data_IF_852701039074
#
_entry.id   IF_852701039074
#
_cell.length_a   1.000
_cell.length_b   1.000
_cell.length_c   1.000
_cell.angle_alpha   90.00
_cell.angle_beta   90.00
_cell.angle_gamma   90.00
#
_symmetry.space_group_name_H-M   'P 1'
#
loop_
_entity.id
_entity.type
_entity.pdbx_description
1 polymer ?
#
# COMPACT_ATOMS: atom_id res chain seq x y z
N UNK A 1 -30.60 9.38 53.66
CA UNK A 1 -30.18 7.72 53.30
C UNK A 1 -30.87 6.87 53.14
N UNK A 2 -30.32 6.54 51.29
CA UNK A 2 -30.05 5.09 50.55
C UNK A 2 -31.42 4.57 50.90
N UNK A 3 -31.61 3.86 49.92
CA UNK A 3 -30.96 3.63 47.88
C UNK A 3 -31.96 3.29 47.21
N UNK A 4 -32.12 4.06 46.09
CA UNK A 4 -33.08 3.56 44.67
C UNK A 4 -32.04 2.98 44.47
N UNK A 5 -32.37 2.40 43.43
CA UNK A 5 -31.69 1.11 41.89
C UNK A 5 -30.64 0.15 42.10
N UNK A 6 -30.74 -0.81 41.62
CA UNK A 6 -30.03 -2.10 41.11
C UNK A 6 -30.40 -3.04 40.38
N UNK A 7 -31.04 -2.93 39.19
CA UNK A 7 -31.07 -3.70 38.13
C UNK A 7 -31.66 -3.73 37.26
N UNK A 8 -31.41 -2.79 35.98
CA UNK A 8 -31.48 -2.69 34.18
C UNK A 8 -31.01 -3.38 33.66
N UNK A 9 -31.69 -4.48 33.29
CA UNK A 9 -31.69 -5.39 31.80
C UNK A 9 -31.32 -4.21 31.18
N UNK A 10 -30.21 -4.57 30.00
CA UNK A 10 -29.59 -3.98 28.79
C UNK A 10 -30.48 -4.61 28.19
N UNK A 11 -30.89 -3.95 27.25
CA UNK A 11 -31.40 -4.24 25.98
C UNK A 11 -31.65 -5.29 25.27
N UNK A 12 -31.87 -6.23 24.53
CA UNK A 12 -31.87 -6.65 23.52
C UNK A 12 -32.37 -6.01 22.33
N UNK A 13 -30.99 -5.95 21.28
CA UNK A 13 -31.37 -5.38 20.20
C UNK A 13 -32.43 -5.64 19.44
N UNK A 14 -33.49 -5.38 19.22
CA UNK A 14 -34.46 -5.66 18.40
C UNK A 14 -33.61 -5.24 17.08
N UNK A 15 -33.71 -7.03 16.16
CA UNK A 15 -33.72 -6.53 14.56
C UNK A 15 -34.74 -6.32 14.00
N UNK A 16 -34.87 -5.01 13.56
CA UNK A 16 -35.77 -4.34 12.82
C UNK A 16 -36.14 -4.79 11.52
N UNK A 17 -36.08 -6.13 11.41
CA UNK A 17 -36.78 -6.71 10.20
C UNK A 17 -37.87 -6.40 9.43
N UNK A 18 -37.15 -6.01 7.61
CA UNK A 18 -37.81 -5.17 6.83
C UNK A 18 -38.98 -6.35 6.13
N UNK A 19 -40.14 -5.82 5.74
CA UNK A 19 -41.42 -6.06 5.37
C UNK A 19 -41.18 -7.30 4.00
N UNK A 20 -40.33 -8.60 3.39
CA UNK A 20 -40.42 -8.59 1.99
C UNK A 20 -40.86 -8.02 0.62
N UNK A 21 -41.96 -7.52 1.19
CA UNK A 21 -42.48 -6.13 -0.24
C UNK A 21 -41.18 -5.12 -0.54
N UNK A 22 -40.87 -4.59 0.80
CA UNK A 22 -39.90 -3.56 0.55
C UNK A 22 -38.95 -3.65 -0.01
N UNK A 23 -37.80 -5.20 0.49
CA UNK A 23 -36.99 -6.04 -0.06
C UNK A 23 -37.43 -6.02 -1.62
N UNK A 24 -38.47 -6.69 -2.10
CA UNK A 24 -38.75 -6.67 -3.61
C UNK A 24 -38.42 -5.66 -4.44
N UNK A 25 -38.95 -4.31 -3.63
CA UNK A 25 -39.06 -2.85 -4.57
C UNK A 25 -37.25 -3.07 -4.50
N UNK A 26 -36.34 -2.86 -3.64
CA UNK A 26 -35.03 -3.16 -3.92
C UNK A 26 -34.36 -3.96 -5.53
N UNK A 27 -35.15 -5.14 -5.54
CA UNK A 27 -34.60 -5.77 -6.36
C UNK A 27 -34.83 -5.25 -7.62
N UNK A 28 -35.93 -4.44 -8.15
CA UNK A 28 -36.31 -3.82 -9.13
C UNK A 28 -35.81 -2.72 -9.36
N UNK A 29 -35.42 -2.05 -8.56
CA UNK A 29 -34.93 -0.55 -8.66
C UNK A 29 -33.45 -0.29 -9.40
N UNK A 30 -33.08 0.28 -10.17
CA UNK A 30 -31.73 0.91 -10.73
C UNK A 30 -31.45 1.52 -9.52
N UNK A 31 -29.70 2.30 -9.81
CA UNK A 31 -28.88 2.88 -8.82
C UNK A 31 -29.58 3.94 -8.46
N UNK A 32 -30.15 4.64 -8.70
CA UNK A 32 -31.31 5.64 -7.96
C UNK A 32 -32.21 5.59 -6.85
N UNK A 33 -33.01 4.47 -7.31
CA UNK A 33 -34.27 3.94 -5.93
C UNK A 33 -33.24 3.21 -4.87
N UNK A 34 -32.09 2.63 -5.55
CA UNK A 34 -31.51 1.86 -4.27
C UNK A 34 -30.59 2.82 -3.34
N UNK A 35 -30.26 4.28 -3.73
CA UNK A 35 -29.74 5.42 -2.85
C UNK A 35 -31.46 5.88 -2.37
N UNK A 36 -31.99 6.16 -3.15
CA UNK A 36 -33.34 6.93 -2.04
C UNK A 36 -33.80 5.46 -1.19
N UNK A 37 -33.34 4.45 -0.91
CA UNK A 37 -33.97 3.36 -0.38
C UNK A 37 -32.54 3.43 1.28
N UNK A 38 -31.44 3.71 0.28
CA UNK A 38 -30.26 3.67 1.63
C UNK A 38 -30.93 4.94 2.65
N UNK A 39 -31.29 6.22 1.98
CA UNK A 39 -31.87 7.13 2.68
C UNK A 39 -32.47 7.22 3.26
N UNK A 40 -34.03 6.25 3.11
CA UNK A 40 -34.96 6.57 3.74
C UNK A 40 -34.54 5.45 4.85
N UNK A 41 -33.80 4.14 5.01
CA UNK A 41 -33.54 3.26 5.93
C UNK A 41 -32.61 3.30 6.19
N UNK A 42 -31.46 4.26 6.94
CA UNK A 42 -30.34 4.69 7.02
C UNK A 42 -30.31 3.79 8.35
N UNK A 43 -30.79 3.93 9.39
CA UNK A 43 -31.02 3.21 10.89
C UNK A 43 -31.25 2.02 10.35
N UNK A 44 -31.60 0.85 9.28
CA UNK A 44 -32.26 -0.28 9.39
C UNK A 44 -30.20 -1.10 8.58
N UNK A 45 -29.74 -1.77 9.49
CA UNK A 45 -28.11 -2.00 9.32
C UNK A 45 -28.95 -3.52 8.11
N UNK A 46 -29.81 -4.46 8.03
CA UNK A 46 -30.25 -5.10 6.86
C UNK A 46 -30.69 -4.14 5.60
N UNK A 47 -31.26 -3.46 5.90
CA UNK A 47 -31.45 -2.09 4.64
C UNK A 47 -29.98 -2.02 3.86
N UNK A 48 -29.30 -1.34 4.70
CA UNK A 48 -28.50 -0.96 3.99
C UNK A 48 -27.37 -2.17 3.62
N UNK A 49 -26.94 -3.04 4.07
CA UNK A 49 -26.50 -4.51 3.85
C UNK A 49 -27.11 -5.05 2.30
N UNK A 50 -28.24 -4.74 2.46
CA UNK A 50 -28.93 -5.44 1.33
C UNK A 50 -29.05 -4.71 0.10
N UNK A 51 -28.86 -3.14 0.15
CA UNK A 51 -28.35 -2.13 -0.47
C UNK A 51 -27.45 -2.39 -1.15
N UNK A 52 -26.35 -2.59 -0.60
CA UNK A 52 -24.94 -2.40 -0.72
C UNK A 52 -24.87 -3.74 -1.59
N UNK A 53 -25.14 -4.66 -1.39
CA UNK A 53 -25.04 -6.10 -1.89
C UNK A 53 -26.03 -5.95 -4.01
N UNK A 54 -26.77 -5.16 -3.44
CA UNK A 54 -28.02 -4.26 -4.98
C UNK A 54 -26.72 -3.95 -5.78
N UNK A 55 -26.32 -2.71 -4.94
CA UNK A 55 -25.37 -1.57 -6.08
C UNK A 55 -24.30 -2.19 -6.38
N UNK A 56 -23.26 -3.21 -5.14
CA UNK A 56 -22.50 -4.02 -6.15
C UNK A 56 -22.73 -5.24 -7.42
N UNK A 57 -24.41 -5.78 -7.61
CA UNK A 57 -24.78 -6.59 -8.72
C UNK A 57 -24.74 -5.30 -9.36
N UNK A 58 -24.89 -3.88 -9.43
CA UNK A 58 -25.47 -3.24 -10.72
C UNK A 58 -24.21 -2.20 -11.27
N UNK A 59 -22.71 -2.17 -10.40
CA UNK A 59 -21.47 -1.93 -10.87
C UNK A 59 -21.12 -2.73 -12.32
N UNK A 60 -21.72 -4.28 -11.98
CA UNK A 60 -21.45 -5.17 -12.69
C UNK A 60 -21.65 -4.88 -14.17
N UNK A 61 -22.47 -4.18 -14.50
CA UNK A 61 -23.43 -3.54 -15.99
C UNK A 61 -22.37 -2.32 -16.35
N UNK A 62 -22.55 -2.42 -17.64
CA UNK A 62 -21.29 -1.80 -18.74
C UNK A 62 -22.17 0.19 -18.53
N UNK A 63 -22.51 -0.18 -17.60
CA UNK A 63 -23.62 2.02 -17.60
C UNK A 63 -23.16 2.19 -16.24
N UNK A 64 -22.61 1.71 -15.41
CA UNK A 64 -22.49 2.43 -14.05
C UNK A 64 -21.59 3.15 -14.05
N UNK A 65 -21.09 4.02 -14.73
CA UNK A 65 -19.76 4.88 -14.33
C UNK A 65 -20.18 6.27 -14.18
N UNK A 66 -21.28 6.77 -14.57
CA UNK A 66 -21.65 7.84 -14.59
C UNK A 66 -22.28 8.42 -12.83
N UNK A 67 -22.31 6.92 -12.10
CA UNK A 67 -22.92 7.36 -10.56
C UNK A 67 -21.86 6.44 -10.09
N UNK A 68 -20.29 6.17 -10.10
CA UNK A 68 -19.33 5.83 -9.18
C UNK A 68 -18.74 6.42 -8.17
N UNK A 69 -18.90 7.89 -8.42
CA UNK A 69 -18.71 8.82 -7.44
C UNK A 69 -19.80 9.51 -6.30
N UNK A 70 -21.41 8.93 -6.98
CA UNK A 70 -22.55 9.52 -5.96
C UNK A 70 -22.91 8.11 -5.59
N UNK A 71 -21.50 7.05 -5.23
CA UNK A 71 -21.76 5.92 -4.47
C UNK A 71 -21.10 5.96 -3.13
N UNK A 72 -19.85 7.04 -3.38
CA UNK A 72 -19.06 6.57 -2.28
C UNK A 72 -19.60 7.33 -0.65
N UNK A 73 -20.24 8.36 -1.21
CA UNK A 73 -20.71 9.01 0.18
C UNK A 73 -21.86 8.35 1.03
N UNK A 74 -22.85 7.76 0.41
CA UNK A 74 -24.13 7.02 0.96
C UNK A 74 -23.63 5.33 1.06
N UNK A 75 -22.57 5.08 0.70
CA UNK A 75 -21.91 3.60 0.98
C UNK A 75 -20.41 4.20 2.62
N UNK A 76 -20.15 5.32 2.33
CA UNK A 76 -19.14 5.53 3.84
C UNK A 76 -20.15 5.75 4.87
N UNK A 77 -21.20 6.74 4.43
CA UNK A 77 -22.79 7.33 5.23
C UNK A 77 -22.93 5.72 6.33
N UNK A 78 -23.31 4.52 5.39
CA UNK A 78 -23.96 3.41 5.99
C UNK A 78 -23.19 2.45 6.51
N UNK A 79 -21.85 2.46 5.99
CA UNK A 79 -20.11 2.41 7.17
C UNK A 79 -20.64 2.80 8.35
N UNK A 80 -20.52 4.01 8.06
CA UNK A 80 -20.61 5.14 9.69
C UNK A 80 -21.74 5.10 10.87
N UNK A 81 -22.65 4.63 10.11
CA UNK A 81 -23.70 4.39 11.08
C UNK A 81 -23.82 3.16 11.69
N UNK A 82 -23.28 2.34 10.87
CA UNK A 82 -23.84 0.46 10.96
C UNK A 82 -21.78 0.07 11.31
N UNK A 83 -21.40 0.62 12.12
CA UNK A 83 -19.81 0.26 12.64
C UNK A 83 -19.29 -1.30 13.17
N UNK A 84 -20.64 -1.28 13.97
CA UNK A 84 -20.76 -2.81 14.89
C UNK A 84 -21.20 -3.54 13.79
N UNK A 85 -21.22 -3.53 12.92
CA UNK A 85 -21.71 -4.75 11.62
C UNK A 85 -20.65 -5.30 10.63
N UNK A 86 -20.02 -6.33 11.11
CA UNK A 86 -18.74 -6.63 10.13
C UNK A 86 -19.14 -7.23 8.87
N UNK A 87 -20.16 -7.29 8.51
CA UNK A 87 -20.61 -8.14 7.40
C UNK A 87 -20.91 -7.07 6.39
N UNK A 88 -21.25 -5.82 6.93
CA UNK A 88 -21.52 -4.22 6.39
C UNK A 88 -20.48 -4.06 6.04
N UNK A 89 -19.25 -3.94 7.07
CA UNK A 89 -18.10 -3.43 6.91
C UNK A 89 -17.52 -3.54 5.10
N UNK A 90 -17.59 -5.02 5.30
CA UNK A 90 -17.01 -6.01 4.34
C UNK A 90 -17.44 -5.65 2.93
N UNK A 91 -18.81 -6.02 2.98
CA UNK A 91 -19.48 -5.68 1.25
C UNK A 91 -19.37 -3.91 1.32
N UNK A 92 -19.18 -3.04 1.94
CA UNK A 92 -19.13 -1.65 1.73
C UNK A 92 -17.33 -1.92 1.60
N UNK A 93 -16.74 -2.19 2.19
CA UNK A 93 -15.05 -1.85 1.66
C UNK A 93 -14.73 -2.46 0.32
N UNK A 94 -15.77 -3.57 0.13
CA UNK A 94 -15.62 -4.50 -0.95
C UNK A 94 -16.04 -3.67 -2.49
N UNK A 95 -17.29 -2.86 -2.09
CA UNK A 95 -18.15 -2.36 -3.11
C UNK A 95 -17.26 -1.13 -3.56
N UNK A 96 -16.79 -0.41 -2.61
CA UNK A 96 -15.41 1.17 -2.67
C UNK A 96 -14.29 0.58 -3.62
N UNK A 97 -13.83 -0.71 -3.33
CA UNK A 97 -12.82 -0.96 -3.71
C UNK A 97 -13.04 -1.47 -5.36
N UNK A 98 -14.58 -1.70 -5.64
CA UNK A 98 -14.42 -2.26 -7.13
C UNK A 98 -14.86 -0.92 -7.53
N UNK A 99 -15.63 0.11 -6.90
CA UNK A 99 -15.79 1.80 -7.89
C UNK A 99 -14.20 2.41 -7.36
N UNK A 100 -13.53 2.26 -6.98
CA UNK A 100 -11.97 2.68 -7.14
C UNK A 100 -11.20 2.46 -8.17
N UNK A 101 -11.17 0.79 -8.32
CA UNK A 101 -10.62 -0.03 -9.08
C UNK A 101 -11.49 0.73 -10.49
N UNK A 102 -12.97 0.55 -11.15
CA UNK A 102 -13.30 0.93 -12.04
C UNK A 102 -12.64 2.26 -12.22
N UNK A 103 -12.78 3.52 -11.76
CA UNK A 103 -12.35 4.43 -11.89
C UNK A 103 -11.09 4.70 -11.96
N UNK A 104 -10.23 4.19 -11.50
CA UNK A 104 -8.90 4.50 -11.76
C UNK A 104 -8.74 3.79 -13.44
N UNK A 105 -9.32 2.63 -13.76
CA UNK A 105 -8.96 2.04 -15.02
C UNK A 105 -9.15 2.65 -16.11
N UNK A 106 -10.39 3.84 -15.89
CA UNK A 106 -10.43 4.75 -16.73
C UNK A 106 -10.20 5.90 -16.50
N UNK A 107 -9.06 6.58 -16.06
CA UNK A 107 -8.41 7.02 -15.91
C UNK A 107 -9.12 8.66 -15.34
N UNK A 108 -10.59 8.39 -14.87
CA UNK A 108 -10.99 9.32 -14.25
C UNK A 108 -10.03 10.14 -13.22
N UNK A 109 -10.26 11.46 -13.52
CA UNK A 109 -9.33 11.99 -12.16
C UNK A 109 -9.70 12.06 -10.70
N UNK A 110 -9.04 11.17 -9.85
CA UNK A 110 -9.68 10.73 -9.15
C UNK A 110 -8.73 11.43 -7.83
N UNK A 111 -8.79 12.94 -8.05
CA UNK A 111 -7.79 13.62 -6.86
C UNK A 111 -8.88 13.54 -5.87
N UNK A 112 -10.00 13.15 -5.91
CA UNK A 112 -11.55 13.88 -4.79
C UNK A 112 -12.30 12.02 -4.61
N UNK A 113 -11.75 10.52 -4.72
CA UNK A 113 -12.69 9.57 -4.73
C UNK A 113 -13.30 9.63 -3.29
N UNK A 114 -12.31 9.83 -2.35
CA UNK A 114 -12.58 9.53 -1.03
C UNK A 114 -12.78 10.96 -0.16
N UNK A 115 -13.33 11.66 0.09
CA UNK A 115 -13.03 12.74 1.09
C UNK A 115 -12.12 12.70 2.22
N UNK A 116 -12.39 13.54 3.50
CA UNK A 116 -11.67 12.99 4.45
C UNK A 116 -12.51 12.40 5.23
N UNK A 117 -14.02 12.98 5.82
CA UNK A 117 -15.03 11.98 6.22
C UNK A 117 -14.87 10.37 5.68
N UNK A 118 -14.98 10.17 4.59
CA UNK A 118 -14.60 8.39 4.11
C UNK A 118 -13.47 8.29 4.44
N UNK A 119 -11.90 8.46 4.19
CA UNK A 119 -10.74 8.05 4.99
C UNK A 119 -11.04 8.10 6.46
N UNK A 120 -11.66 9.06 7.16
CA UNK A 120 -11.89 8.95 8.60
C UNK A 120 -12.77 7.29 8.83
N UNK A 121 -13.42 7.11 7.68
CA UNK A 121 -14.88 5.72 8.10
C UNK A 121 -13.98 5.19 7.75
N UNK A 122 -12.84 4.53 6.93
CA UNK A 122 -11.79 3.83 6.65
C UNK A 122 -11.17 3.61 7.59
N UNK A 123 -10.74 4.42 8.28
CA UNK A 123 -9.48 4.62 9.68
C UNK A 123 -10.46 3.94 10.96
N UNK A 124 -11.22 4.34 11.07
CA UNK A 124 -12.12 4.01 11.84
C UNK A 124 -12.69 2.72 12.23
N UNK A 125 -13.05 1.99 11.23
CA UNK A 125 -13.08 0.31 10.52
C UNK A 125 -12.09 -0.37 10.74
N UNK A 126 -10.85 -0.02 10.29
CA UNK A 126 -9.71 -0.27 10.16
C UNK A 126 -9.34 -0.79 11.85
N UNK A 127 -9.20 0.42 13.01
CA UNK A 127 -9.11 -0.02 14.36
C UNK A 127 -10.05 -0.22 15.11
N UNK A 128 -11.50 -0.18 14.66
CA UNK A 128 -12.70 -1.17 15.04
C UNK A 128 -12.48 -2.36 14.99
N UNK A 129 -11.64 -2.78 13.89
CA UNK A 129 -12.02 -4.69 13.35
C UNK A 129 -10.64 -4.75 13.41
N UNK A 130 -9.01 -4.16 14.37
CA UNK A 130 -8.08 -4.66 14.48
C UNK A 130 -7.28 -5.79 14.29
N UNK A 131 -8.44 -6.98 14.50
CA UNK A 131 -8.06 -8.98 14.67
C UNK A 131 -8.88 -8.65 13.12
N UNK A 132 -9.04 -8.54 12.08
CA UNK A 132 -9.96 -9.19 11.07
C UNK A 132 -9.52 -8.83 10.46
N UNK A 133 -8.15 -10.46 9.52
CA UNK A 133 -7.26 -10.11 8.96
C UNK A 133 -7.81 -9.89 7.20
N UNK A 134 -9.28 -10.75 7.16
CA UNK A 134 -10.00 -10.66 5.54
C UNK A 134 -10.31 -8.79 5.24
N UNK A 135 -11.26 -7.85 6.39
CA UNK A 135 -11.59 -6.96 6.49
C UNK A 135 -10.30 -6.30 5.86
N UNK A 136 -9.29 -6.34 6.75
CA UNK A 136 -8.04 -5.34 7.08
C UNK A 136 -7.03 -5.40 5.57
N UNK A 137 -7.10 -6.93 5.13
CA UNK A 137 -7.16 -6.39 3.65
C UNK A 137 -7.37 -5.70 2.56
N UNK A 138 -8.92 -5.55 2.41
CA UNK A 138 -9.58 -4.85 1.65
C UNK A 138 -8.90 -3.61 2.15
N UNK A 139 -9.32 -3.14 3.50
CA UNK A 139 -8.94 -2.15 3.83
C UNK A 139 -7.89 -1.13 3.75
N UNK A 140 -6.59 -1.99 3.26
CA UNK A 140 -5.02 -1.68 2.80
C UNK A 140 -4.92 -1.77 1.54
N UNK A 141 -5.79 -2.46 1.07
CA UNK A 141 -5.77 -2.10 -0.60
C UNK A 141 -6.75 -1.02 -0.66
N UNK A 142 -7.55 -0.43 -0.73
CA UNK A 142 -8.49 0.58 -0.73
C UNK A 142 -7.62 1.82 -0.53
N UNK A 143 -6.77 1.69 0.61
CA UNK A 143 -5.85 2.90 1.30
C UNK A 143 -4.64 3.26 0.61
N UNK A 144 -4.20 2.24 -0.04
CA UNK A 144 -2.88 2.10 -0.89
C UNK A 144 -3.53 2.73 -2.15
N UNK A 145 -4.64 2.48 -3.07
CA UNK A 145 -5.29 3.11 -4.14
C UNK A 145 -5.51 4.37 -4.10
N UNK A 146 -6.21 5.20 -2.47
CA UNK A 146 -6.26 6.40 -2.73
C UNK A 146 -5.19 7.24 -2.39
N UNK A 147 -4.12 6.55 -1.69
CA UNK A 147 -2.51 7.03 -1.62
C UNK A 147 -1.87 7.59 -2.28
N UNK A 148 -2.34 7.38 -3.84
CA UNK A 148 -1.39 7.91 -5.03
C UNK A 148 -1.64 9.11 -5.04
N UNK A 149 -2.99 10.13 -4.73
CA UNK A 149 -3.33 11.03 -4.75
C UNK A 149 -2.61 11.86 -3.26
N UNK A 150 -2.08 13.22 -3.83
CA UNK A 150 -1.06 13.38 -2.68
C UNK A 150 -2.10 14.19 -1.49
N UNK A 151 -3.36 15.03 -2.03
CA UNK A 151 -3.97 15.22 -0.96
C UNK A 151 -4.80 13.57 0.06
N UNK A 152 -5.09 12.72 -0.35
CA UNK A 152 -5.12 11.59 0.31
C UNK A 152 -4.27 11.13 0.92
N UNK A 153 -3.21 10.99 0.52
CA UNK A 153 -1.85 11.38 1.35
C UNK A 153 -1.64 12.19 2.48
N UNK A 154 -2.04 13.43 2.16
CA UNK A 154 -1.69 14.28 3.51
C UNK A 154 -2.91 13.94 4.22
N UNK A 155 -4.28 13.37 3.57
CA UNK A 155 -5.19 13.57 4.67
C UNK A 155 -4.90 12.26 5.49
N UNK A 156 -4.14 11.15 5.06
CA UNK A 156 -3.76 10.22 5.71
C UNK A 156 -2.60 10.31 6.79
N UNK A 157 -1.63 10.80 6.37
CA UNK A 157 -0.68 11.65 7.58
C UNK A 157 -1.34 12.10 8.51
N UNK A 158 -1.95 13.04 8.12
CA UNK A 158 -2.51 13.90 9.36
C UNK A 158 -3.48 12.76 10.61
N UNK A 159 -4.21 11.71 9.85
CA UNK A 159 -4.75 11.00 10.47
C UNK A 159 -4.02 10.15 11.52
N UNK A 160 -2.42 9.72 11.01
CA UNK A 160 -1.59 8.86 11.83
C UNK A 160 -1.41 7.29 11.24
N UNK A 161 -1.82 7.50 9.92
CA UNK A 161 -2.26 5.88 9.65
C UNK A 161 -0.49 4.84 9.16
N UNK A 162 0.38 5.39 9.13
CA UNK A 162 1.16 4.79 9.28
C UNK A 162 1.57 4.19 10.54
N UNK A 163 0.93 4.26 11.80
CA UNK A 163 1.39 3.39 13.21
C UNK A 163 0.35 2.24 12.84
N UNK A 164 -0.85 2.36 12.06
CA UNK A 164 -1.98 1.48 12.27
C UNK A 164 -1.39 0.31 11.21
N UNK A 165 -0.89 0.38 9.88
CA UNK A 165 -0.22 -0.01 9.36
C UNK A 165 0.88 -0.57 9.73
N UNK A 166 1.84 -0.28 10.49
CA UNK A 166 2.99 -1.26 10.74
C UNK A 166 2.49 -1.76 11.48
N UNK A 167 1.51 -1.79 12.70
CA UNK A 167 0.46 -2.60 13.20
C UNK A 167 0.18 -3.66 12.47
N UNK A 168 -0.69 -3.40 11.49
CA UNK A 168 -0.86 -4.70 10.83
C UNK A 168 -0.04 -5.73 10.19
N UNK A 169 1.13 -4.86 9.43
CA UNK A 169 2.05 -5.71 9.11
C UNK A 169 2.66 -6.64 10.19
N UNK A 170 3.04 -6.77 11.56
CA UNK A 170 3.35 -6.72 12.62
C UNK A 170 2.43 -8.27 12.93
N UNK A 171 1.25 -7.75 12.74
CA UNK A 171 0.09 -8.74 13.22
C UNK A 171 -0.01 -9.58 12.04
N UNK A 172 -0.13 -9.35 10.79
CA UNK A 172 -0.13 -10.73 9.76
C UNK A 172 1.51 -10.57 8.68
N UNK A 173 2.03 -10.94 9.26
CA UNK A 173 3.09 -10.84 8.32
C UNK A 173 2.85 -12.09 7.42
N UNK A 174 2.12 -12.94 7.30
CA UNK A 174 2.12 -13.93 6.32
C UNK A 174 1.19 -13.88 5.29
N UNK A 175 0.20 -12.98 5.72
CA UNK A 175 -0.88 -12.38 4.51
C UNK A 175 -0.07 -11.49 3.79
N UNK A 176 0.02 -12.27 2.18
CA UNK A 176 0.76 -11.05 0.94
C UNK A 176 -0.35 -10.09 0.89
N UNK A 177 -1.24 -10.22 0.93
CA UNK A 177 -2.12 -8.91 0.16
C UNK A 177 -1.94 -7.83 1.44
N UNK A 178 -2.15 -8.17 2.59
CA UNK A 178 -1.38 -6.85 3.68
C UNK A 178 -0.20 -6.39 3.66
N UNK A 179 0.64 -7.19 3.50
CA UNK A 179 2.14 -6.93 3.21
C UNK A 179 2.68 -6.17 1.57
N UNK A 180 2.01 -6.49 1.01
CA UNK A 180 1.77 -5.97 -0.22
C UNK A 180 1.50 -4.27 -0.16
N UNK A 181 -0.07 -4.06 -0.31
CA UNK A 181 -0.78 -3.05 0.42
C UNK A 181 -0.11 -1.88 0.97
N UNK A 182 0.29 -2.93 2.95
CA UNK A 182 0.99 -1.57 3.78
C UNK A 182 1.86 -1.37 2.90
N UNK A 183 3.11 -2.21 2.34
CA UNK A 183 4.28 -1.45 1.85
C UNK A 183 3.82 -0.53 0.88
N UNK A 184 3.02 -0.65 0.08
CA UNK A 184 2.86 0.34 -0.78
C UNK A 184 2.14 1.88 -0.52
N UNK A 185 1.73 2.05 1.21
CA UNK A 185 0.98 2.92 1.38
C UNK A 185 2.40 3.54 1.95
N UNK A 186 3.07 2.91 2.73
CA UNK A 186 4.51 3.56 3.08
C UNK A 186 5.05 4.63 2.12
N UNK A 187 5.48 3.67 1.13
CA UNK A 187 6.18 4.52 0.11
C UNK A 187 5.24 5.66 -0.46
N UNK A 188 3.79 5.37 -0.57
CA UNK A 188 3.14 6.69 -1.13
C UNK A 188 3.26 7.50 -0.21
N UNK A 189 3.34 7.05 1.09
CA UNK A 189 3.17 8.59 2.11
C UNK A 189 4.35 9.32 2.07
N UNK A 190 5.14 8.22 2.40
CA UNK A 190 6.56 8.88 2.15
C UNK A 190 7.56 9.67 1.85
N UNK A 191 7.18 9.13 0.17
CA UNK A 191 7.77 10.00 -0.94
C UNK A 191 8.32 11.30 -1.43
N UNK A 192 6.91 12.21 -0.57
CA UNK A 192 6.89 13.81 -1.04
C UNK A 192 7.14 14.34 0.26
N UNK A 193 7.45 13.86 1.27
CA UNK A 193 7.45 14.26 2.32
C UNK A 193 8.63 14.35 3.27
N UNK A 194 9.10 15.71 3.32
CA UNK A 194 10.33 15.59 3.98
C UNK A 194 10.33 16.01 5.46
N UNK A 195 10.97 15.13 6.37
CA UNK A 195 10.71 14.97 7.53
C UNK A 195 9.59 14.61 8.23
N UNK A 196 8.82 13.88 8.07
CA UNK A 196 7.77 12.52 8.61
C UNK A 196 7.94 12.25 9.10
N UNK A 197 7.47 12.25 10.56
CA UNK A 197 7.61 11.65 12.34
C UNK A 197 8.57 10.37 12.36
N UNK A 198 9.74 10.96 12.39
CA UNK A 198 11.10 9.97 12.21
C UNK A 198 10.98 8.69 13.32
N UNK A 199 10.05 8.87 14.37
CA UNK A 199 10.09 7.50 15.16
C UNK A 199 9.42 6.59 14.84
N UNK A 200 8.62 6.69 14.13
CA UNK A 200 7.43 5.89 13.68
C UNK A 200 8.38 5.00 12.45
N UNK A 201 8.78 5.99 11.17
CA UNK A 201 9.33 5.64 10.24
C UNK A 201 10.50 4.71 10.48
N UNK A 202 11.62 4.51 11.85
CA UNK A 202 12.91 4.08 12.18
C UNK A 202 12.33 2.23 12.70
N UNK A 203 11.02 2.41 13.27
CA UNK A 203 10.58 1.05 13.22
C UNK A 203 10.00 0.37 11.77
N UNK A 204 9.79 1.39 10.89
CA UNK A 204 9.01 0.79 9.67
C UNK A 204 10.72 -0.22 8.45
N UNK A 205 11.69 -0.01 9.14
CA UNK A 205 12.66 -0.71 8.45
C UNK A 205 12.62 -1.97 9.19
N UNK A 206 12.75 -2.20 10.44
CA UNK A 206 12.20 -3.81 10.50
C UNK A 206 11.51 -4.24 10.08
N UNK A 207 10.35 -3.74 10.75
CA UNK A 207 9.04 -4.40 9.60
C UNK A 207 8.69 -4.48 7.92
N UNK A 208 9.37 -3.91 7.32
CA UNK A 208 9.71 -3.84 5.86
C UNK A 208 11.25 -4.85 4.97
N UNK A 209 11.74 -4.98 5.91
CA UNK A 209 13.02 -6.11 6.04
C UNK A 209 12.38 -7.53 6.39
N UNK A 210 11.76 -7.47 7.24
CA UNK A 210 11.18 -9.04 7.78
C UNK A 210 9.61 -9.11 6.90
N UNK A 211 9.39 -7.91 6.16
CA UNK A 211 7.98 -8.57 4.66
C UNK A 211 9.24 -9.27 3.72
N UNK A 212 10.38 -8.82 3.23
CA UNK A 212 10.90 -9.37 2.45
C UNK A 212 11.47 -10.57 2.72
N UNK A 213 12.16 -10.91 3.39
CA UNK A 213 12.39 -12.23 4.24
C UNK A 213 11.30 -13.05 3.78
N UNK A 214 9.99 -12.88 4.88
CA UNK A 214 8.93 -13.49 4.48
C UNK A 214 8.21 -13.95 3.03
N UNK A 215 8.43 -13.09 2.47
CA UNK A 215 7.31 -12.74 0.83
C UNK A 215 8.27 -12.85 -0.28
N UNK A 216 9.83 -13.58 0.09
CA UNK A 216 11.31 -13.39 -0.72
C UNK A 216 10.88 -14.24 -1.96
N UNK A 217 9.20 -14.95 -2.80
CA UNK A 217 9.48 -15.05 -3.80
C UNK A 217 8.25 -14.70 -4.42
N UNK A 218 7.54 -14.19 -3.64
CA UNK A 218 6.68 -13.00 -4.25
C UNK A 218 7.13 -11.63 -4.93
N UNK A 219 7.30 -11.66 -6.22
CA UNK A 219 7.85 -10.31 -6.70
C UNK A 219 7.12 -8.93 -7.04
N UNK A 220 5.18 -9.29 -6.40
CA UNK A 220 4.95 -7.99 -6.12
C UNK A 220 4.98 -7.42 -4.96
N UNK A 221 4.99 -8.35 -3.94
CA UNK A 221 5.27 -7.88 -2.49
C UNK A 221 6.65 -7.58 -2.81
N UNK A 222 7.77 -8.28 -2.81
CA UNK A 222 8.81 -7.68 -2.82
C UNK A 222 9.47 -6.63 -3.70
N UNK A 223 8.78 -6.35 -4.61
CA UNK A 223 8.35 -4.77 -5.31
C UNK A 223 7.92 -3.50 -4.96
N UNK A 224 6.92 -3.98 -3.85
CA UNK A 224 6.38 -2.79 -3.17
C UNK A 224 7.10 -2.75 -1.74
N UNK A 225 7.79 -4.29 -0.96
CA UNK A 225 8.69 -3.84 0.13
C UNK A 225 10.17 -3.22 -0.21
N UNK A 226 10.35 -3.51 -1.46
CA UNK A 226 11.99 -2.67 -1.75
C UNK A 226 11.26 -0.80 -1.95
N UNK A 227 10.07 -0.80 -2.45
CA UNK A 227 9.90 0.85 -3.26
C UNK A 227 9.93 1.60 -1.53
N UNK A 228 9.00 1.02 -0.26
CA UNK A 228 9.50 1.04 0.76
C UNK A 228 10.69 0.98 1.48
N UNK A 229 11.28 0.75 1.70
CA UNK A 229 12.81 0.91 1.64
C UNK A 229 13.63 1.39 1.24
N UNK A 230 13.52 2.06 -0.37
CA UNK A 230 13.89 3.03 -0.91
C UNK A 230 13.56 4.30 -0.62
N UNK A 231 12.35 5.04 0.32
CA UNK A 231 11.95 5.77 0.95
C UNK A 231 12.40 5.87 2.35
N UNK A 232 12.58 4.89 2.85
CA UNK A 232 12.74 4.84 4.14
C UNK A 232 14.41 5.27 4.01
N UNK A 233 14.87 4.45 2.97
CA UNK A 233 16.41 4.90 2.95
C UNK A 233 16.46 6.48 2.33
N UNK A 234 15.90 7.19 1.98
CA UNK A 234 15.99 8.21 1.25
C UNK A 234 15.85 9.54 2.63
N UNK A 235 14.97 9.24 3.58
CA UNK A 235 14.32 9.77 4.68
C UNK A 235 15.45 9.36 5.74
N UNK A 236 16.41 9.01 5.75
CA UNK A 236 17.30 8.48 6.77
C UNK A 236 17.19 7.69 8.27
N UNK A 237 16.42 7.02 8.15
CA UNK A 237 15.23 6.10 8.78
C UNK A 237 16.31 4.88 9.41
N UNK A 238 17.24 4.71 8.22
CA UNK A 238 17.83 3.65 9.00
C UNK A 238 19.01 3.82 9.74
N UNK A 239 19.63 2.72 10.73
CA UNK A 239 20.98 3.00 11.61
C UNK A 239 22.04 2.42 10.68
N UNK A 240 23.01 2.61 11.37
CA UNK A 240 24.50 1.89 10.87
C UNK A 240 24.49 0.78 10.82
N UNK A 241 23.56 -0.34 12.25
CA UNK A 241 23.96 -1.68 12.36
C UNK A 241 23.23 -2.01 10.98
N UNK A 242 21.84 -1.42 10.33
CA UNK A 242 21.51 -1.64 9.50
C UNK A 242 21.53 -1.73 7.95
N UNK A 243 22.67 -0.97 7.47
CA UNK A 243 23.34 -1.10 6.11
C UNK A 243 23.37 -1.47 5.29
N UNK A 244 24.31 -2.50 6.07
CA UNK A 244 24.80 -3.81 5.45
C UNK A 244 23.75 -4.66 5.48
N UNK A 245 23.09 -5.29 6.33
CA UNK A 245 21.68 -6.79 6.37
C UNK A 245 21.24 -6.06 5.28
N UNK A 246 20.73 -4.58 5.20
CA UNK A 246 19.54 -3.87 3.88
C UNK A 246 20.20 -4.07 2.72
N UNK A 247 21.30 -3.95 2.44
CA UNK A 247 22.35 -3.91 0.79
C UNK A 247 21.70 -5.35 1.17
N UNK A 248 22.26 -6.40 1.47
CA UNK A 248 22.10 -7.55 1.19
C UNK A 248 21.13 -8.09 0.93
N UNK A 249 20.00 -7.80 1.62
CA UNK A 249 18.74 -8.26 0.94
C UNK A 249 17.98 -7.50 0.02
N UNK A 250 18.48 -6.19 -0.48
CA UNK A 250 18.41 -5.68 -2.03
C UNK A 250 18.95 -6.55 -2.86
N UNK A 251 19.91 -6.79 -2.65
CA UNK A 251 20.75 -7.45 -3.54
C UNK A 251 19.88 -8.92 -3.80
N UNK A 252 19.62 -9.29 -2.96
CA UNK A 252 18.69 -10.46 -2.60
C UNK A 252 17.28 -10.75 -3.74
N UNK A 253 16.56 -9.38 -3.45
CA UNK A 253 15.59 -9.19 -3.78
C UNK A 253 15.75 -8.66 -5.75
N UNK A 254 16.80 -8.41 -5.99
CA UNK A 254 17.24 -8.02 -7.02
C UNK A 254 17.99 -9.25 -7.37
N UNK A 255 18.44 -10.50 -7.67
CA UNK A 255 19.06 -11.12 -7.33
C UNK A 255 17.46 -11.97 -8.17
N UNK A 256 16.37 -12.56 -7.73
CA UNK A 256 15.62 -13.27 -7.48
C UNK A 256 14.35 -13.04 -8.32
N UNK A 257 14.05 -11.30 -8.47
CA UNK A 257 13.33 -10.84 -9.44
C UNK A 257 13.57 -9.63 -10.51
N UNK A 258 14.91 -10.44 -11.20
CA UNK A 258 15.47 -8.99 -12.76
C UNK A 258 14.34 -8.49 -13.38
N UNK A 259 13.20 -9.59 -13.77
CA UNK A 259 12.70 -8.73 -14.50
C UNK A 259 11.69 -7.82 -14.66
N UNK A 260 11.66 -7.19 -13.09
CA UNK A 260 10.66 -6.25 -12.64
C UNK A 260 11.31 -4.68 -12.72
N UNK A 261 10.97 -4.09 -13.27
CA UNK A 261 11.47 -2.73 -13.56
C UNK A 261 11.55 -1.83 -12.44
N UNK A 262 10.20 -1.83 -11.83
CA UNK A 262 9.98 -0.62 -10.56
C UNK A 262 10.52 -1.58 -9.35
N UNK A 263 11.39 -2.83 -9.47
CA UNK A 263 11.69 -3.45 -8.33
C UNK A 263 13.08 -2.78 -8.70
N UNK A 264 13.60 -3.23 -9.97
CA UNK A 264 15.38 -2.97 -9.95
C UNK A 264 15.66 -1.40 -9.74
N UNK A 265 14.53 -0.30 -10.48
CA UNK A 265 14.52 0.88 -10.08
C UNK A 265 15.01 1.56 -8.70
N UNK A 266 13.67 1.51 -7.48
CA UNK A 266 13.80 1.37 -6.51
C UNK A 266 14.53 0.74 -5.86
N UNK A 267 15.26 -0.30 -5.87
CA UNK A 267 16.45 -1.20 -5.37
C UNK A 267 17.84 -0.47 -5.65
N UNK A 268 17.69 0.01 -6.89
CA UNK A 268 18.85 1.13 -7.06
C UNK A 268 19.37 2.30 -7.01
N UNK A 269 17.88 2.60 -6.41
CA UNK A 269 17.65 3.93 -5.80
C UNK A 269 18.24 4.05 -4.17
N UNK A 270 17.30 3.01 -3.40
CA UNK A 270 17.80 2.47 -2.20
C UNK A 270 19.42 2.14 -1.75
N UNK A 271 20.34 1.23 -2.68
CA UNK A 271 20.86 0.73 -2.41
C UNK A 271 22.23 2.12 -3.40
N UNK A 272 22.01 3.00 -3.75
CA UNK A 272 22.70 3.96 -4.37
C UNK A 272 22.56 5.10 -2.60
N UNK A 273 21.70 5.39 -1.81
CA UNK A 273 21.45 5.90 -0.88
C UNK A 273 22.57 4.94 -0.03
N UNK A 274 22.45 3.74 0.37
CA UNK A 274 23.12 3.27 1.06
C UNK A 274 24.73 3.22 0.77
N UNK A 275 25.11 3.48 -0.48
CA UNK A 275 26.60 3.71 -0.74
C UNK A 275 27.28 4.95 0.03
N UNK A 276 25.85 6.12 -0.03
CA UNK A 276 26.60 7.26 0.52
C UNK A 276 26.70 7.32 1.70
N UNK A 277 25.95 6.10 2.66
CA UNK A 277 25.80 6.09 4.28
C UNK A 277 26.87 5.09 4.73
N UNK A 278 27.51 4.40 3.73
CA UNK A 278 28.17 3.29 4.29
C UNK A 278 29.15 2.79 3.25
N UNK A 279 30.50 2.75 3.64
CA UNK A 279 31.79 2.08 2.86
C UNK A 279 31.74 0.50 2.58
N UNK A 280 30.92 0.29 3.75
CA UNK A 280 30.55 -1.33 4.02
C UNK A 280 29.45 -2.08 2.59
N UNK A 281 28.41 -0.90 2.68
CA UNK A 281 27.64 -1.17 2.06
C UNK A 281 27.99 -1.07 0.24
N UNK A 282 28.53 -0.47 0.02
CA UNK A 282 29.78 -0.37 -0.89
C UNK A 282 30.62 -1.59 -1.25
N UNK A 283 31.26 -1.98 -0.21
CA UNK A 283 32.05 -3.24 -0.05
C UNK A 283 31.52 -4.46 -0.83
N UNK A 284 30.21 -4.83 -0.26
CA UNK A 284 28.92 -5.70 -0.33
C UNK A 284 28.47 -5.48 -1.90
N UNK A 285 28.91 -4.07 -2.77
CA UNK A 285 28.36 -4.82 -4.09
C UNK A 285 29.94 -5.02 -4.57
N UNK A 286 30.81 -4.92 -4.26
CA UNK A 286 32.33 -5.32 -5.55
C UNK A 286 32.91 -6.79 -4.77
N UNK A 287 32.29 -7.31 -3.63
CA UNK A 287 32.59 -8.79 -3.20
C UNK A 287 31.72 -9.70 -3.93
N UNK A 288 32.55 -10.92 -4.61
CA UNK A 288 32.22 -11.97 -5.33
C UNK A 288 31.68 -12.86 -4.01
N UNK A 289 30.70 -13.11 -4.25
CA UNK A 289 30.30 -14.51 -3.25
C UNK A 289 29.77 -15.70 -4.00
N UNK A 290 29.23 -16.61 -2.92
CA UNK A 290 28.47 -17.70 -3.96
C UNK A 290 27.41 -17.77 -5.04
N UNK A 291 26.67 -16.90 -4.71
CA UNK A 291 25.67 -16.22 -5.58
C UNK A 291 26.37 -15.07 -6.90
N UNK A 292 27.28 -14.82 -6.91
CA UNK A 292 27.68 -13.67 -8.05
C UNK A 292 28.25 -12.58 -7.17
N UNK A 293 28.76 -11.54 -7.84
CA UNK A 293 28.82 -10.08 -7.38
C UNK A 293 28.10 -9.18 -7.79
N UNK A 294 27.85 -7.99 -6.61
CA UNK A 294 26.78 -7.32 -7.26
C UNK A 294 26.87 -6.13 -8.76
N UNK A 295 28.20 -6.20 -8.97
CA UNK A 295 28.27 -5.52 -10.17
C UNK A 295 27.86 -6.35 -11.12
N UNK A 296 28.00 -8.14 -11.61
CA UNK A 296 27.43 -8.65 -12.23
C UNK A 296 26.03 -8.52 -12.31
N UNK A 297 25.29 -8.42 -10.88
CA UNK A 297 24.22 -8.42 -11.23
C UNK A 297 23.19 -6.95 -11.89
N UNK A 298 24.22 -6.21 -11.64
CA UNK A 298 23.37 -4.59 -11.75
C UNK A 298 23.97 -4.90 -13.40
N UNK A 299 25.18 -5.46 -14.51
CA UNK A 299 24.96 -5.51 -15.41
C UNK A 299 24.21 -6.38 -15.99
N UNK A 300 23.66 -7.57 -15.64
CA UNK A 300 22.38 -8.29 -15.83
C UNK A 300 21.52 -7.28 -15.79
N UNK A 301 21.09 -6.99 -15.22
CA UNK A 301 20.00 -5.49 -14.92
C UNK A 301 19.83 -4.42 -16.24
N UNK A 302 20.97 -4.21 -16.48
CA UNK A 302 21.00 -3.32 -17.54
C UNK A 302 21.03 -3.94 -19.23
N UNK A 303 21.30 -4.87 -18.80
CA UNK A 303 21.19 -6.00 -20.17
C UNK A 303 19.87 -6.37 -20.38
N UNK A 304 18.87 -6.43 -19.40
CA UNK A 304 17.54 -6.64 -19.60
C UNK A 304 16.67 -5.77 -19.66
N UNK A 305 17.32 -4.14 -19.09
CA UNK A 305 16.03 -3.25 -19.18
C UNK A 305 16.72 -2.13 -19.79
N UNK A 306 17.65 -2.42 -20.96
CA UNK A 306 18.33 -1.18 -21.64
C UNK A 306 17.40 -0.69 -22.47
N UNK A 307 15.98 -0.91 -22.66
CA UNK A 307 15.16 -0.43 -23.21
C UNK A 307 14.54 0.94 -22.61
N UNK A 308 14.20 0.71 -20.93
CA UNK A 308 13.62 1.22 -20.19
C UNK A 308 14.54 2.88 -19.65
N UNK A 309 14.53 4.00 -20.15
CA UNK A 309 15.11 4.66 -19.93
C UNK A 309 15.07 4.95 -18.20
N UNK A 310 14.12 5.04 -17.70
CA UNK A 310 14.36 5.09 -15.93
C UNK A 310 14.84 4.65 -15.34
N UNK A 311 14.76 2.47 -15.61
CA UNK A 311 15.73 2.19 -14.65
C UNK A 311 16.90 2.37 -15.40
N UNK A 312 17.72 2.15 -16.74
CA UNK A 312 18.96 2.94 -16.99
C UNK A 312 19.30 4.12 -16.15
N UNK A 313 18.68 5.08 -16.21
CA UNK A 313 19.12 6.34 -15.12
C UNK A 313 19.56 5.98 -13.82
N UNK A 314 18.59 4.91 -12.83
CA UNK A 314 19.00 4.49 -11.94
C UNK A 314 19.71 3.59 -11.77
N UNK A 315 20.40 2.36 -12.85
CA UNK A 315 21.30 2.05 -12.82
C UNK A 315 22.54 2.77 -12.91
N UNK A 316 22.70 3.70 -14.05
CA UNK A 316 23.78 4.77 -13.80
C UNK A 316 24.10 5.00 -12.91
N UNK A 317 22.80 5.87 -11.97
CA UNK A 317 22.95 6.34 -10.83
C UNK A 317 24.04 5.75 -9.50
N UNK A 318 23.43 4.18 -9.40
CA UNK A 318 24.01 3.28 -8.78
C UNK A 318 25.73 3.26 -8.85
N UNK A 319 25.73 3.18 -10.04
CA UNK A 319 26.98 2.77 -10.79
C UNK A 319 28.09 4.46 -10.36
N UNK A 320 27.33 5.28 -10.35
CA UNK A 320 28.09 6.26 -10.29
C UNK A 320 28.60 6.45 -9.03
N UNK A 321 27.32 6.31 -7.84
CA UNK A 321 27.94 6.04 -6.24
C UNK A 321 29.43 5.20 -6.13
N UNK A 322 29.44 4.22 -7.07
CA UNK A 322 30.05 2.95 -6.90
C UNK A 322 31.30 3.30 -7.43
N UNK A 323 31.44 4.46 -8.13
CA UNK A 323 32.64 4.94 -8.48
C UNK A 323 33.57 5.43 -7.71
N UNK A 324 32.97 6.29 -6.69
CA UNK A 324 33.65 7.40 -6.03
C UNK A 324 34.32 6.29 -4.92
N UNK A 325 34.22 4.99 -4.77
CA UNK A 325 34.67 4.20 -4.02
C UNK A 325 35.97 3.87 -5.02
N UNK A 326 37.46 4.58 -4.17
CA UNK A 326 38.37 3.78 -5.07
C UNK A 326 38.73 2.36 -5.65
N UNK A 327 38.25 1.45 -5.18
CA UNK A 327 38.28 0.00 -5.28
C UNK A 327 37.58 -0.09 -6.13
N UNK A 328 36.71 0.37 -6.47
CA UNK A 328 35.63 -0.48 -7.39
C UNK A 328 35.94 0.75 -8.91
N UNK A 329 36.78 1.48 -9.06
CA UNK A 329 37.37 2.45 -10.46
C UNK A 329 38.55 1.03 -10.70
N UNK A 330 39.23 0.24 -9.61
CA UNK A 330 40.23 -0.49 -10.20
C UNK A 330 39.21 -1.90 -11.43
N UNK A 331 38.38 -2.18 -10.59
CA UNK A 331 37.06 -3.78 -10.69
C UNK A 331 36.83 -3.06 -12.49
N UNK A 332 36.42 -1.95 -11.78
CA UNK A 332 35.04 -1.39 -13.86
C UNK A 332 36.17 -1.09 -14.72
N UNK A 333 37.26 -0.12 -14.52
CA UNK A 333 38.12 0.04 -15.33
C UNK A 333 39.09 -1.01 -16.38
N UNK A 334 39.82 -2.47 -15.31
CA UNK A 334 40.07 -3.34 -15.44
C UNK A 334 39.34 -4.64 -15.82
N UNK A 335 38.04 -4.49 -15.40
CA UNK A 335 37.63 -6.00 -15.56
C UNK A 335 36.42 -5.65 -16.36
N UNK A 336 35.87 -4.58 -17.14
CA UNK A 336 35.24 -4.51 -18.46
C UNK A 336 34.80 -3.07 -19.19
N UNK A 337 34.92 -2.83 -20.33
CA UNK A 337 35.10 -1.32 -20.70
C UNK A 337 33.70 -0.91 -21.41
N UNK A 338 32.66 -1.77 -21.30
CA UNK A 338 31.54 -1.41 -22.26
C UNK A 338 31.13 -0.77 -21.44
N UNK A 339 29.76 -0.97 -20.00
CA UNK A 339 28.84 -0.19 -19.47
C UNK A 339 29.55 1.45 -18.97
N UNK A 340 30.56 1.39 -18.85
CA UNK A 340 31.14 2.62 -18.31
C UNK A 340 30.95 3.56 -19.35
N UNK A 341 31.43 3.68 -20.50
CA UNK A 341 31.56 4.01 -21.59
C UNK A 341 30.00 4.58 -22.27
N UNK A 342 29.12 3.99 -22.10
CA UNK A 342 27.70 4.09 -22.20
C UNK A 342 26.79 5.30 -21.16
N UNK A 343 27.15 5.44 -19.77
CA UNK A 343 26.81 6.28 -18.77
C UNK A 343 27.61 7.48 -18.98
N UNK A 344 28.74 7.75 -19.68
CA UNK A 344 29.45 8.62 -19.46
C UNK A 344 28.84 9.33 -21.10
N UNK A 345 28.34 9.16 -21.70
CA UNK A 345 27.58 9.60 -22.91
C UNK A 345 26.55 10.05 -23.29
N UNK A 346 25.77 9.47 -22.13
CA UNK A 346 23.98 10.27 -21.64
C UNK A 346 24.30 11.39 -20.63
#
# INVERSE_FOLDING_TARGET
MECLTLAGSSLSKQEKTLPSAILDMLLEGGIGSVLEFMQTYLDIEQAQAKAIKRLASLLGEENALMYLLELLDPVTCAMRTHIDSLELQLDGCRLLLDIIGQALQQNVDVEMLVGEEGINSLLKTMRTYSENEELLSVICTLLMMISASEMAAEALRKAGVITDVLSIISNFPQNRQICLSCSGILWSLAVNESNMGQASLKNAVQIITGVLQEHREDGEVVESACSALWVLTLQGCLTESQYEPTTLLLLDALRMNPERPVLVKNTCLALAGLLRLSELSAFRLIVTDTKGSGISLIKDSYHFHCDDPEVVENICMLINEMVQYGKVLFFLVFGQSFLFRQCIKS
#
